data_IF_282117518719
#
_entry.id   IF_282117518719
#
_cell.length_a   1.000
_cell.length_b   1.000
_cell.length_c   1.000
_cell.angle_alpha   90.00
_cell.angle_beta   90.00
_cell.angle_gamma   90.00
#
_symmetry.space_group_name_H-M   'P 1'
#
loop_
_entity.id
_entity.type
_entity.pdbx_description
1 polymer ?
#
# COMPACT_ATOMS: atom_id res chain seq x y z
N UNK A 1 12.89 -8.43 -11.28
CA UNK A 1 13.10 -8.32 -9.72
C UNK A 1 11.74 -7.96 -9.25
N UNK A 2 10.93 -6.95 -9.85
CA UNK A 2 9.35 -6.58 -9.47
C UNK A 2 8.07 -7.58 -9.92
N UNK A 3 9.09 -8.25 -10.59
CA UNK A 3 7.52 -9.48 -11.18
C UNK A 3 7.81 -10.76 -9.98
N UNK A 4 9.15 -11.03 -9.85
CA UNK A 4 9.10 -11.69 -8.74
C UNK A 4 8.16 -11.77 -7.97
N UNK A 5 8.77 -10.39 -6.63
CA UNK A 5 7.80 -10.97 -5.50
C UNK A 5 6.75 -10.52 -5.50
N UNK A 6 5.99 -9.98 -6.69
CA UNK A 6 4.20 -9.93 -7.16
C UNK A 6 3.73 -11.18 -7.53
N UNK A 7 4.60 -12.75 -7.60
CA UNK A 7 4.39 -14.10 -8.40
C UNK A 7 3.09 -14.60 -8.36
N UNK A 8 2.46 -14.53 -6.94
CA UNK A 8 0.72 -15.13 -6.94
C UNK A 8 -0.03 -14.39 -8.17
N UNK A 9 0.32 -13.05 -8.07
CA UNK A 9 -1.05 -12.49 -8.99
C UNK A 9 -0.48 -11.97 -10.09
N UNK A 10 0.32 -13.26 -10.55
CA UNK A 10 0.69 -12.87 -12.29
C UNK A 10 0.86 -11.60 -12.86
N UNK A 11 1.32 -10.30 -11.90
CA UNK A 11 1.51 -9.40 -12.45
C UNK A 11 3.10 -9.53 -13.36
N UNK A 12 3.34 -8.94 -14.57
CA UNK A 12 3.99 -8.43 -15.12
C UNK A 12 4.65 -6.87 -15.22
N UNK A 13 5.98 -7.14 -14.74
CA UNK A 13 6.74 -5.48 -14.66
C UNK A 13 7.54 -5.61 -15.93
N UNK A 14 7.39 -5.03 -16.61
CA UNK A 14 8.52 -5.03 -18.30
C UNK A 14 9.46 -3.97 -18.21
N UNK A 15 10.71 -3.72 -19.12
CA UNK A 15 11.43 -2.73 -18.77
C UNK A 15 11.03 -1.39 -19.54
N UNK A 16 9.95 -1.28 -20.43
CA UNK A 16 9.27 0.28 -20.49
C UNK A 16 8.09 0.78 -19.33
N UNK A 17 7.59 0.10 -18.58
CA UNK A 17 7.26 0.18 -17.42
C UNK A 17 7.73 1.27 -16.82
N UNK A 18 7.09 2.06 -16.32
CA UNK A 18 6.92 3.39 -15.41
C UNK A 18 7.44 3.27 -13.68
N UNK A 19 8.49 3.23 -13.40
CA UNK A 19 8.93 3.06 -11.97
C UNK A 19 9.56 4.12 -10.58
N UNK A 20 9.11 4.21 -9.89
CA UNK A 20 9.65 4.77 -8.23
C UNK A 20 10.28 4.52 -7.42
N UNK A 21 11.27 4.61 -6.87
CA UNK A 21 12.20 6.08 -7.15
C UNK A 21 12.99 5.27 -8.16
N UNK A 22 13.34 5.81 -9.16
CA UNK A 22 14.27 6.19 -10.73
C UNK A 22 15.93 5.91 -9.73
N UNK A 23 16.27 5.54 -8.95
CA UNK A 23 17.59 5.22 -8.60
C UNK A 23 18.13 6.54 -7.21
N UNK A 24 19.75 6.25 -7.08
CA UNK A 24 20.32 7.12 -6.00
C UNK A 24 19.80 8.83 -6.38
N UNK A 25 19.92 8.82 -7.60
CA UNK A 25 19.87 10.47 -8.08
C UNK A 25 17.93 10.72 -7.79
N UNK A 26 17.18 10.06 -7.89
CA UNK A 26 16.04 10.39 -7.71
C UNK A 26 15.08 9.63 -6.96
N UNK A 27 15.82 10.05 -5.14
CA UNK A 27 14.83 9.23 -4.11
C UNK A 27 13.62 10.00 -3.79
N UNK A 28 12.94 10.36 -4.52
CA UNK A 28 11.42 10.84 -4.03
C UNK A 28 10.24 9.64 -4.14
N UNK A 29 9.77 9.13 -3.39
CA UNK A 29 9.08 7.88 -2.82
C UNK A 29 7.88 8.70 -3.78
N UNK A 30 7.31 7.55 -3.82
CA UNK A 30 6.39 7.00 -5.18
C UNK A 30 5.05 8.07 -4.66
N UNK A 31 4.79 9.25 -4.42
CA UNK A 31 3.44 9.60 -4.84
C UNK A 31 2.43 9.41 -5.51
N UNK A 32 1.54 8.94 -5.34
CA UNK A 32 0.50 8.68 -6.67
C UNK A 32 -0.71 9.70 -7.20
N UNK A 33 -0.87 10.95 -5.77
CA UNK A 33 -1.37 12.20 -6.26
C UNK A 33 -0.73 13.10 -7.28
N UNK A 34 0.95 12.75 -6.72
CA UNK A 34 1.69 14.12 -7.42
C UNK A 34 2.13 13.49 -8.46
N UNK A 35 2.62 12.56 -8.60
CA UNK A 35 3.43 11.77 -10.00
C UNK A 35 2.42 11.01 -10.99
N UNK A 36 2.90 12.28 -12.40
CA UNK A 36 2.20 11.96 -13.73
C UNK A 36 2.40 10.45 -14.33
N UNK A 37 3.77 10.34 -13.88
CA UNK A 37 4.71 8.81 -14.47
C UNK A 37 3.79 7.45 -14.30
N UNK A 38 2.80 7.46 -13.26
CA UNK A 38 2.50 6.31 -12.39
C UNK A 38 0.92 6.25 -12.46
N UNK A 39 0.28 7.56 -12.74
CA UNK A 39 -1.23 7.82 -12.98
C UNK A 39 -1.92 9.00 -13.99
N UNK A 40 -2.60 8.52 -14.54
CA UNK A 40 -3.31 9.52 -15.73
C UNK A 40 -3.66 10.89 -14.57
N UNK A 41 -3.98 12.05 -15.35
CA UNK A 41 -4.18 13.18 -14.86
C UNK A 41 -5.54 13.26 -13.99
N UNK A 42 -6.39 12.67 -14.27
CA UNK A 42 -8.08 12.47 -14.16
C UNK A 42 -8.05 11.86 -12.59
N UNK A 43 -7.61 10.14 -13.40
CA UNK A 43 -7.43 9.06 -11.72
C UNK A 43 -6.64 9.71 -10.82
N UNK A 44 -5.49 10.71 -10.49
CA UNK A 44 -5.10 11.40 -9.78
C UNK A 44 -5.74 12.51 -8.98
N UNK A 45 -6.70 13.07 -9.88
CA UNK A 45 -7.45 14.04 -9.15
C UNK A 45 -8.76 13.15 -8.54
N UNK A 46 -9.45 12.48 -9.20
CA UNK A 46 -10.07 11.59 -8.11
C UNK A 46 -9.86 11.32 -6.97
N UNK A 47 -8.70 10.77 -6.73
CA UNK A 47 -7.91 9.67 -6.19
C UNK A 47 -7.35 10.62 -4.70
N UNK A 48 -6.87 12.12 -4.98
CA UNK A 48 -6.28 13.00 -3.93
C UNK A 48 -7.61 13.56 -3.63
N UNK A 49 -8.74 13.86 -4.65
CA UNK A 49 -9.88 14.60 -3.68
C UNK A 49 -10.45 13.61 -3.12
N UNK A 50 -10.89 12.37 -3.40
CA UNK A 50 -11.58 11.49 -2.20
C UNK A 50 -10.60 11.55 -1.41
N UNK A 51 -9.37 11.19 -1.55
CA UNK A 51 -8.49 11.60 -0.33
C UNK A 51 -8.41 12.56 1.10
N UNK A 52 -8.54 13.71 0.24
CA UNK A 52 -8.10 14.98 1.43
C UNK A 52 -9.16 15.98 0.27
N UNK A 53 -10.02 16.80 1.11
CA UNK A 53 -10.78 17.85 0.88
C UNK A 53 -10.41 19.00 0.80
N UNK A 54 -8.98 19.30 1.22
CA UNK A 54 -8.25 21.07 1.06
C UNK A 54 -6.89 20.22 0.42
N UNK A 55 -6.94 20.10 -0.85
CA UNK A 55 -5.45 19.71 -1.72
C UNK A 55 -4.60 20.21 -1.52
N UNK A 56 -4.35 21.36 -1.10
CA UNK A 56 -2.78 22.32 -1.09
C UNK A 56 -2.20 21.83 -0.07
N UNK A 57 -1.34 20.93 -0.57
CA UNK A 57 -0.69 20.36 0.60
C UNK A 57 -1.01 19.39 1.66
N UNK A 58 -1.67 18.33 1.35
CA UNK A 58 -2.49 17.48 1.71
C UNK A 58 -1.74 16.34 1.90
N UNK A 59 -1.07 15.66 2.68
CA UNK A 59 0.13 14.14 2.70
C UNK A 59 -0.70 12.63 1.97
N UNK A 60 -0.78 12.85 0.82
CA UNK A 60 -1.15 11.50 0.68
C UNK A 60 0.11 10.34 0.86
N UNK A 61 -0.95 8.62 1.32
CA UNK A 61 0.60 7.91 1.68
C UNK A 61 1.21 8.04 0.24
N UNK A 62 2.86 7.61 0.80
CA UNK A 62 3.97 7.08 -0.60
C UNK A 62 4.37 5.91 -0.39
N UNK A 63 5.02 5.64 -1.37
CA UNK A 63 5.40 3.89 -1.96
C UNK A 63 6.77 3.98 -1.83
N UNK A 64 7.46 3.03 -0.69
CA UNK A 64 8.71 2.91 -1.12
C UNK A 64 9.25 2.01 -2.34
N UNK A 65 8.21 1.46 -2.73
CA UNK A 65 8.41 1.45 -4.51
C UNK A 65 7.00 1.12 -4.86
N UNK A 66 6.91 1.85 -6.62
CA UNK A 66 5.64 1.84 -7.35
C UNK A 66 6.27 1.56 -8.54
N UNK A 67 5.29 0.91 -9.66
CA UNK A 67 5.59 0.55 -10.73
C UNK A 67 4.51 0.42 -11.73
N UNK A 68 4.24 0.79 -12.62
CA UNK A 68 3.22 0.22 -13.80
C UNK A 68 3.55 -0.99 -14.45
N UNK A 69 2.86 -2.49 -14.67
CA UNK A 69 2.75 -3.54 -14.81
C UNK A 69 1.34 -3.91 -15.57
N UNK A 70 1.17 -4.95 -15.94
CA UNK A 70 0.35 -5.95 -16.42
C UNK A 70 -0.36 -6.41 -15.54
N UNK A 71 -1.79 -6.81 -15.12
CA UNK A 71 -2.06 -8.05 -14.41
C UNK A 71 -3.54 -8.07 -15.20
N UNK A 72 -3.53 -9.37 -15.10
CA UNK A 72 -4.55 -10.32 -16.06
C UNK A 72 -5.07 -9.36 -17.39
N UNK A 73 -3.65 -9.39 -18.13
CA UNK A 73 -3.56 -8.51 -19.63
C UNK A 73 -4.08 -7.04 -19.09
N UNK A 74 -3.97 -6.78 -18.05
CA UNK A 74 -4.65 -5.06 -18.04
C UNK A 74 -3.65 -4.43 -17.38
N UNK A 75 -3.44 -3.28 -17.77
CA UNK A 75 -2.46 -1.65 -17.24
C UNK A 75 -2.97 -1.73 -15.39
N UNK A 76 -2.03 -2.25 -15.14
CA UNK A 76 -2.02 -1.87 -13.52
C UNK A 76 -1.01 -1.12 -12.54
N UNK A 77 -1.36 -1.20 -11.53
CA UNK A 77 -0.35 -0.88 -10.79
C UNK A 77 0.43 -1.72 -9.72
N UNK A 78 1.80 -1.86 -9.55
CA UNK A 78 2.35 -2.46 -8.48
C UNK A 78 3.10 -1.59 -7.58
N UNK A 79 2.81 -2.03 -6.30
CA UNK A 79 2.69 -1.00 -4.89
C UNK A 79 3.40 -1.61 -3.94
N UNK A 80 4.72 -1.02 -3.46
CA UNK A 80 5.32 -2.13 -2.98
C UNK A 80 5.43 -1.47 -1.17
N UNK A 81 5.09 -1.97 -0.05
CA UNK A 81 5.58 -1.01 0.85
C UNK A 81 6.87 -1.98 1.84
N UNK A 82 7.48 -1.44 1.92
CA UNK A 82 9.32 -2.64 2.23
C UNK A 82 9.29 -2.15 4.32
N UNK A 83 9.80 -2.90 4.62
CA UNK A 83 10.11 -3.06 6.06
C UNK A 83 11.47 -3.94 6.06
N UNK A 84 12.71 -3.70 6.91
CA UNK A 84 13.85 -4.19 7.68
C UNK A 84 13.77 -4.43 8.67
N UNK A 85 12.73 -4.28 9.57
CA UNK A 85 12.16 -4.73 11.21
C UNK A 85 11.13 -4.15 11.42
N UNK A 86 10.85 -5.40 13.19
CA UNK A 86 9.58 -5.69 13.24
C UNK A 86 8.96 -4.17 13.84
N UNK A 87 9.94 -3.03 14.24
CA UNK A 87 9.51 -1.65 14.85
C UNK A 87 9.28 -1.32 13.94
N UNK A 88 9.01 -1.16 12.65
CA UNK A 88 8.16 -0.19 11.78
C UNK A 88 6.75 -0.81 11.16
N UNK A 89 6.56 -2.15 11.99
CA UNK A 89 5.24 -2.54 12.43
C UNK A 89 4.35 -1.40 13.46
N UNK A 90 4.36 -0.64 12.85
CA UNK A 90 3.26 0.74 13.46
C UNK A 90 1.79 0.46 14.06
N UNK A 91 1.55 0.39 15.45
CA UNK A 91 0.30 0.23 15.62
C UNK A 91 -0.34 1.48 15.71
N UNK A 92 0.08 2.80 15.28
CA UNK A 92 -0.05 4.17 15.72
C UNK A 92 -1.02 4.24 15.06
N UNK A 93 -2.43 5.06 15.66
CA UNK A 93 -3.12 5.65 14.97
C UNK A 93 -2.82 6.92 14.24
N UNK A 94 -3.38 7.70 13.40
CA UNK A 94 -3.36 8.75 12.45
C UNK A 94 -3.15 10.01 13.73
N UNK A 95 -1.96 10.57 13.29
CA UNK A 95 -2.16 11.81 14.34
C UNK A 95 -3.16 12.75 14.25
N UNK A 96 -3.00 13.36 15.49
CA UNK A 96 -4.30 14.80 15.37
C UNK A 96 -3.84 15.36 14.58
N UNK A 97 -4.79 16.68 13.92
CA UNK A 97 -4.19 17.83 12.91
C UNK A 97 -4.42 18.87 14.34
N UNK A 98 -3.58 19.60 13.99
CA UNK A 98 -2.95 20.96 14.97
C UNK A 98 -4.18 22.11 14.47
N UNK A 99 -4.78 22.16 12.90
CA UNK A 99 -4.91 22.88 12.06
C UNK A 99 -6.83 22.49 11.97
N UNK A 100 -7.31 23.87 11.70
CA UNK A 100 -8.76 23.62 11.07
C UNK A 100 -8.69 23.01 9.94
N UNK A 101 -8.00 23.10 9.01
CA UNK A 101 -8.23 22.52 7.53
C UNK A 101 -7.50 21.37 8.20
N UNK A 102 -6.43 20.53 9.10
CA UNK A 102 -5.75 19.55 8.90
C UNK A 102 -7.18 18.49 9.49
N UNK A 103 -8.34 18.96 10.61
CA UNK A 103 -9.49 18.63 11.25
C UNK A 103 -10.69 18.18 9.52
N UNK A 104 -10.51 19.29 8.99
CA UNK A 104 -11.16 18.77 7.93
C UNK A 104 -10.73 17.74 7.03
N UNK A 105 -9.46 17.44 6.97
CA UNK A 105 -8.97 16.48 5.86
C UNK A 105 -8.84 15.29 6.80
N UNK A 106 -8.62 15.08 8.14
CA UNK A 106 -8.79 14.16 8.89
C UNK A 106 -9.71 13.24 8.78
N UNK A 107 -10.98 14.43 9.50
CA UNK A 107 -12.55 13.74 9.00
C UNK A 107 -12.71 13.23 7.26
N UNK A 108 -11.92 13.77 6.53
CA UNK A 108 -12.62 12.86 5.42
C UNK A 108 -11.85 12.04 4.86
N UNK A 109 -10.06 11.75 5.63
CA UNK A 109 -9.66 10.41 5.34
C UNK A 109 -10.70 9.30 6.10
N UNK A 110 -11.40 9.72 7.38
CA UNK A 110 -11.58 9.02 8.45
C UNK A 110 -13.09 8.52 7.05
N UNK A 111 -13.49 9.28 6.78
CA UNK A 111 -14.69 8.92 5.56
C UNK A 111 -14.20 7.98 4.19
N UNK A 112 -12.78 7.35 4.25
CA UNK A 112 -12.37 7.32 2.57
C UNK A 112 -11.85 6.28 3.35
N UNK A 113 -11.16 5.35 4.38
CA UNK A 113 -10.96 4.59 5.40
C UNK A 113 -12.24 3.94 5.49
N UNK A 114 -13.63 4.62 6.59
CA UNK A 114 -14.40 3.69 6.38
C UNK A 114 -15.42 2.97 5.36
N UNK A 115 -15.37 4.07 4.15
CA UNK A 115 -15.63 3.69 3.01
C UNK A 115 -15.24 2.41 2.14
N UNK A 116 -13.87 2.48 2.52
CA UNK A 116 -13.07 0.97 1.62
C UNK A 116 -13.21 0.02 2.79
N UNK A 117 -13.45 0.01 4.29
CA UNK A 117 -13.41 -0.99 4.64
C UNK A 117 -14.98 -1.46 4.61
N UNK A 118 -16.14 -1.09 4.26
CA UNK A 118 -17.43 -1.31 4.16
C UNK A 118 -17.54 -1.90 2.60
N UNK A 119 -16.12 -1.33 1.52
CA UNK A 119 -16.71 -1.79 0.28
C UNK A 119 -16.04 -3.07 0.31
N UNK A 120 -14.66 -3.31 0.98
CA UNK A 120 -13.94 -4.55 1.28
C UNK A 120 -14.94 -5.69 2.23
N UNK A 121 -15.44 -5.01 3.01
CA UNK A 121 -16.55 -6.24 3.94
C UNK A 121 -17.37 -6.73 2.69
N UNK A 122 -17.83 -5.84 2.03
CA UNK A 122 -18.81 -6.65 1.13
C UNK A 122 -18.91 -7.43 0.30
N UNK A 123 -17.56 -7.68 -0.11
CA UNK A 123 -16.72 -8.82 -1.08
C UNK A 123 -16.11 -9.81 -0.23
N UNK A 124 -15.74 -9.29 0.83
CA UNK A 124 -14.80 -10.58 1.74
C UNK A 124 -14.49 -9.75 3.52
N UNK A 125 -15.77 -10.55 4.03
CA UNK A 125 -16.02 -10.18 5.25
C UNK A 125 -14.95 -10.33 5.87
N UNK A 126 -14.83 -9.77 7.25
CA UNK A 126 -13.78 -9.79 8.27
C UNK A 126 -12.50 -8.36 8.27
N UNK A 127 -12.73 -7.28 7.60
CA UNK A 127 -12.12 -6.18 7.95
C UNK A 127 -12.53 -5.04 8.50
N UNK A 128 -11.35 -4.62 9.25
CA UNK A 128 -11.21 -3.70 10.73
C UNK A 128 -10.31 -2.33 10.03
N UNK A 129 -10.39 -1.83 9.29
CA UNK A 129 -9.83 -1.04 8.26
C UNK A 129 -10.49 0.88 9.46
N UNK A 130 -9.44 1.09 9.64
CA UNK A 130 -9.63 2.66 10.85
C UNK A 130 -8.54 4.16 10.37
N UNK A 131 -8.55 4.63 11.51
CA UNK A 131 -7.50 6.01 11.42
C UNK A 131 -7.12 5.87 12.92
N UNK A 132 -7.82 4.79 13.98
CA UNK A 132 -7.73 4.73 14.94
C UNK A 132 -6.48 3.32 15.38
N UNK A 133 -6.01 2.95 14.49
CA UNK A 133 -5.23 2.20 14.49
C UNK A 133 -4.37 1.98 13.65
N UNK A 134 -3.34 1.01 13.78
CA UNK A 134 -1.96 0.57 12.18
C UNK A 134 -2.57 1.60 11.41
N UNK A 135 -2.22 2.78 10.99
CA UNK A 135 -3.17 3.80 10.20
C UNK A 135 -1.80 3.63 8.86
N UNK A 136 -0.75 2.87 9.31
CA UNK A 136 -0.14 3.04 8.06
C UNK A 136 -0.90 1.75 6.81
N UNK A 137 -0.78 0.47 7.61
CA UNK A 137 -1.42 -1.01 7.08
C UNK A 137 -3.02 -0.30 6.70
N UNK A 138 -3.82 0.33 7.33
CA UNK A 138 -4.84 0.68 7.27
C UNK A 138 -5.52 1.94 5.56
N UNK A 139 -4.25 2.34 5.54
CA UNK A 139 -4.13 3.47 4.37
C UNK A 139 -3.79 3.08 3.09
N UNK A 140 -2.73 1.66 3.37
CA UNK A 140 -2.35 0.84 2.10
C UNK A 140 -3.26 0.50 1.32
N UNK A 141 -4.52 -0.57 2.67
CA UNK A 141 -5.44 -1.19 2.15
C UNK A 141 -6.75 -0.14 1.50
N UNK A 142 -6.79 1.13 2.17
CA UNK A 142 -7.79 1.69 1.19
C UNK A 142 -7.40 2.56 0.41
N UNK A 143 -6.46 3.01 -0.10
CA UNK A 143 -6.04 3.34 -0.91
C UNK A 143 -5.89 2.25 -2.51
N UNK A 144 -5.57 0.89 -2.33
CA UNK A 144 -5.80 -0.45 -3.27
C UNK A 144 -7.19 -0.79 -3.38
N UNK A 145 -7.93 -0.27 -2.76
CA UNK A 145 -8.84 -0.36 -2.95
C UNK A 145 -9.62 0.88 -3.63
N UNK A 146 -9.82 1.78 -3.78
CA UNK A 146 -9.86 2.82 -4.33
C UNK A 146 -9.14 2.96 -5.50
N UNK A 147 -8.00 2.21 -5.77
CA UNK A 147 -7.01 1.92 -7.28
C UNK A 147 -8.58 1.00 -7.92
N UNK A 148 -8.56 0.16 -7.14
CA UNK A 148 -9.58 -1.18 -7.91
C UNK A 148 -11.21 -0.39 -8.31
N UNK A 149 -11.44 0.29 -7.31
CA UNK A 149 -12.78 0.75 -7.71
C UNK A 149 -13.21 1.83 -9.11
N UNK A 150 -11.81 2.64 -9.10
CA UNK A 150 -11.23 3.35 -10.48
C UNK A 150 -11.43 2.52 -11.69
N UNK A 151 -11.06 1.02 -11.54
CA UNK A 151 -10.81 0.25 -12.64
C UNK A 151 -9.47 -0.01 -12.73
N UNK A 152 -8.31 0.40 -11.66
CA UNK A 152 -6.86 0.06 -11.99
C UNK A 152 -7.09 -1.19 -11.36
N UNK A 153 -6.21 -2.42 -12.17
CA UNK A 153 -6.18 -3.42 -11.20
C UNK A 153 -4.22 -3.15 -10.42
N UNK A 154 -4.39 -3.92 -9.58
CA UNK A 154 -3.16 -3.34 -8.69
C UNK A 154 -3.10 -4.83 -7.70
N UNK A 155 -1.24 -4.37 -7.23
CA UNK A 155 -1.03 -5.45 -6.37
C UNK A 155 -0.61 -4.58 -4.96
N UNK A 156 -0.25 -4.82 -3.85
CA UNK A 156 0.09 -4.72 -2.70
C UNK A 156 1.24 -5.59 -2.21
N UNK A 157 2.35 -4.87 -2.75
CA UNK A 157 3.29 -5.98 -1.92
C UNK A 157 3.89 -5.59 -0.57
N UNK A 158 3.30 -6.24 0.41
CA UNK A 158 4.33 -5.97 1.89
C UNK A 158 5.91 -6.53 1.76
N UNK A 159 6.96 -6.17 1.45
CA UNK A 159 8.51 -6.77 1.14
C UNK A 159 9.40 -6.36 2.55
N UNK A 160 9.54 -7.53 3.04
CA UNK A 160 10.49 -7.59 4.20
C UNK A 160 11.80 -7.98 3.42
N UNK A 161 12.53 -6.99 3.83
CA UNK A 161 14.39 -7.02 3.64
C UNK A 161 14.78 -7.74 4.73
N UNK A 162 15.45 -9.29 4.33
CA UNK A 162 16.34 -9.82 5.37
C UNK A 162 17.54 -9.82 5.75
N UNK A 163 17.68 -9.70 7.21
CA UNK A 163 19.07 -9.55 7.37
C UNK A 163 19.74 -8.34 7.40
N UNK A 164 18.76 -6.92 7.17
CA UNK A 164 19.46 -5.86 7.46
C UNK A 164 19.90 -5.36 8.34
N UNK A 165 21.53 -5.86 8.54
CA UNK A 165 22.82 -5.12 9.87
C UNK A 165 22.59 -3.83 10.01
N UNK A 166 22.88 -3.01 8.81
CA UNK A 166 22.69 -1.87 9.17
C UNK A 166 21.81 -1.13 10.06
N UNK A 167 20.38 -2.07 9.60
CA UNK A 167 19.33 -1.36 10.80
C UNK A 167 19.59 -2.12 12.09
N UNK A 168 20.45 -2.75 12.60
CA UNK A 168 20.59 -3.80 13.70
C UNK A 168 20.43 -2.96 15.18
N UNK A 169 20.76 -1.46 14.82
CA UNK A 169 20.25 -0.30 15.97
C UNK A 169 18.75 -0.40 16.02
N UNK A 170 17.90 -0.19 14.88
CA UNK A 170 16.71 0.25 15.00
C UNK A 170 15.43 -0.67 14.85
N UNK A 171 16.32 -2.09 14.92
CA UNK A 171 14.76 -3.29 16.15
C UNK A 171 15.49 -4.67 15.56
N UNK A 172 14.82 -5.62 15.63
CA UNK A 172 14.41 -6.83 15.63
C UNK A 172 14.58 -6.96 14.29
N UNK A 173 15.60 -7.51 13.30
CA UNK A 173 15.98 -7.86 11.94
C UNK A 173 14.77 -9.17 11.48
N UNK A 174 14.32 -9.03 10.45
CA UNK A 174 13.94 -10.32 9.76
C UNK A 174 14.84 -11.31 9.36
N UNK A 175 15.35 -12.21 10.19
CA UNK A 175 16.02 -13.45 9.76
C UNK A 175 15.62 -14.26 8.49
N UNK A 176 14.47 -14.54 8.51
CA UNK A 176 14.13 -15.63 7.42
C UNK A 176 12.71 -14.94 6.90
N UNK A 177 11.92 -15.62 5.58
CA UNK A 177 10.72 -15.21 5.40
C UNK A 177 9.71 -15.75 6.58
N UNK A 178 9.64 -16.69 7.01
CA UNK A 178 8.61 -17.08 7.41
C UNK A 178 8.71 -16.29 9.03
N UNK A 179 9.65 -15.08 9.63
CA UNK A 179 10.31 -14.42 10.47
C UNK A 179 9.27 -13.45 9.89
N UNK A 180 9.59 -12.84 9.18
CA UNK A 180 8.80 -11.83 8.02
C UNK A 180 7.36 -11.98 8.22
N UNK A 181 6.90 -13.13 7.71
CA UNK A 181 5.44 -13.36 7.44
C UNK A 181 4.54 -13.71 8.66
N UNK A 182 5.20 -14.22 9.67
CA UNK A 182 4.49 -14.27 11.02
C UNK A 182 4.69 -12.91 11.73
N UNK A 183 5.21 -12.10 11.58
CA UNK A 183 5.68 -10.68 12.26
C UNK A 183 4.01 -9.82 11.22
N UNK A 184 3.95 -9.73 9.84
CA UNK A 184 3.43 -9.41 9.00
C UNK A 184 1.83 -9.53 9.89
N UNK A 185 1.86 -10.95 9.93
CA UNK A 185 0.08 -12.04 10.12
C UNK A 185 -0.21 -11.51 11.50
N UNK A 186 0.54 -10.98 12.25
CA UNK A 186 0.35 -10.71 13.73
C UNK A 186 0.10 -9.22 14.02
N UNK A 187 0.71 -8.66 13.21
CA UNK A 187 0.61 -6.98 12.94
C UNK A 187 -0.94 -6.86 12.40
N UNK A 188 -1.03 -7.63 11.52
CA UNK A 188 -2.58 -7.76 10.30
C UNK A 188 -3.54 -8.29 11.37
N UNK A 189 -3.64 -9.00 12.42
CA UNK A 189 -4.18 -9.59 13.12
C UNK A 189 -5.60 -8.87 13.13
N UNK A 190 -6.54 -9.37 12.91
CA UNK A 190 -7.79 -9.04 13.01
C UNK A 190 -8.35 -7.34 12.31
N UNK A 191 -7.37 -7.07 11.46
CA UNK A 191 -7.30 -5.97 10.59
C UNK A 191 -8.05 -6.30 9.07
N UNK A 192 -6.58 -7.00 9.02
CA UNK A 192 -6.52 -7.56 7.58
C UNK A 192 -6.99 -8.96 7.15
N UNK A 193 -8.47 -9.64 6.99
CA UNK A 193 -8.78 -10.78 6.73
C UNK A 193 -7.52 -11.36 5.98
N UNK A 194 -7.44 -13.17 7.17
CA UNK A 194 -6.18 -13.98 6.63
C UNK A 194 -6.12 -14.40 5.14
N UNK A 195 -7.45 -14.89 4.86
CA UNK A 195 -7.40 -15.64 3.27
C UNK A 195 -6.86 -14.33 2.18
N UNK A 196 -6.86 -13.29 2.39
CA UNK A 196 -6.87 -12.04 1.14
C UNK A 196 -5.16 -12.02 0.88
N UNK A 197 -4.36 -12.56 1.74
CA UNK A 197 -3.19 -12.45 1.50
C UNK A 197 -2.90 -13.99 0.43
N UNK A 198 -2.37 -12.99 -0.28
CA UNK A 198 -1.54 -14.51 -1.51
C UNK A 198 -2.87 -15.03 -2.69
N UNK A 199 -4.43 -14.08 -2.42
CA UNK A 199 -5.18 -13.90 -3.21
C UNK A 199 -5.84 -13.42 -3.75
N UNK A 200 -6.56 -13.27 -5.30
CA UNK A 200 -7.11 -11.95 -5.49
C UNK A 200 -8.66 -12.10 -5.17
N UNK A 201 -8.64 -10.56 -4.76
CA UNK A 201 -10.00 -9.73 -4.49
C UNK A 201 -10.10 -9.30 -5.50
N UNK A 202 -11.65 -9.65 -5.83
CA UNK A 202 -12.12 -8.70 -6.74
C UNK A 202 -13.44 -7.66 -6.40
N UNK A 203 -12.96 -6.34 -6.76
CA UNK A 203 -13.52 -5.12 -6.42
C UNK A 203 -14.19 -5.02 -7.95
N UNK A 204 -15.60 -4.98 -7.98
CA UNK A 204 -16.69 -5.04 -9.31
C UNK A 204 -15.50 -5.21 -10.38
N UNK A 205 -15.04 -6.23 -10.62
CA UNK A 205 -13.96 -6.82 -11.62
C UNK A 205 -12.92 -6.77 -11.81
N UNK A 206 -12.68 -5.76 -11.02
CA UNK A 206 -10.80 -5.76 -10.99
C UNK A 206 -10.30 -5.95 -9.42
N UNK A 207 -9.23 -6.45 -10.26
CA UNK A 207 -8.53 -7.28 -9.18
C UNK A 207 -7.44 -6.62 -8.23
N UNK A 208 -7.41 -7.13 -7.17
CA UNK A 208 -6.59 -6.18 -6.07
C UNK A 208 -6.03 -7.37 -5.44
N UNK A 209 -4.66 -7.26 -5.32
CA UNK A 209 -4.09 -8.00 -4.52
C UNK A 209 -3.51 -7.75 -3.48
N UNK A 210 -2.68 -8.42 -2.37
CA UNK A 210 -1.98 -8.41 -1.13
C UNK A 210 -1.14 -9.69 -1.06
N UNK A 211 0.19 -9.17 -1.07
CA UNK A 211 1.14 -10.40 -1.56
C UNK A 211 1.98 -10.00 -0.22
N UNK A 212 2.68 -11.12 0.09
CA UNK A 212 4.07 -11.35 1.43
C UNK A 212 4.99 -11.63 0.19
N UNK A 213 6.05 -11.12 0.48
CA UNK A 213 7.36 -11.20 -0.24
C UNK A 213 8.31 -10.86 0.77
N UNK A 214 9.12 -11.52 0.61
CA UNK A 214 10.67 -10.92 1.38
C UNK A 214 11.56 -11.33 0.19
N UNK A 215 13.09 -10.59 0.44
CA UNK A 215 14.45 -10.59 -0.20
C UNK A 215 15.29 -10.32 0.65
N UNK A 216 16.63 -11.05 0.49
CA UNK A 216 18.06 -10.93 1.08
C UNK A 216 18.25 -9.19 1.31
N UNK A 217 18.68 -9.08 2.12
CA UNK A 217 19.30 -7.13 2.37
C UNK A 217 20.23 -7.22 1.08
N UNK A 218 20.68 -6.03 -0.03
CA UNK A 218 21.11 -5.70 -0.96
C UNK A 218 22.55 -5.82 -0.49
#
# INVERSE_FOLDING_TARGET
MLTAIAKPSGAIVRSDDRWMPQGFDSVDEAKLGENSALLEPDHRRELTSWWSKISARANTPNWDIASTCSIEDKPGLLLVEAKAHVEELSLASKTEPKTKNGWINHEQIKKAIAAANSGLNDFCPGWSLSVNSHYQLCNRFAWNWKLATMQIPVVLVYLGFLNCQEMSDEGELFATPNAWERSLHAHADSIVPGQVWGSRIDVQGTALWAIISSLPAP
#
